data_IF_149596452734
#
_entry.id   IF_149596452734
#
_cell.length_a   1.000
_cell.length_b   1.000
_cell.length_c   1.000
_cell.angle_alpha   90.00
_cell.angle_beta   90.00
_cell.angle_gamma   90.00
#
_symmetry.space_group_name_H-M   'P 1'
#
loop_
_entity.id
_entity.type
_entity.pdbx_description
1 polymer ?
#
# COMPACT_ATOMS: atom_id res chain seq x y z
N UNK A 1 -4.27 -11.97 24.17
CA UNK A 1 -5.35 -12.36 22.97
C UNK A 1 -6.40 -12.82 23.72
N UNK A 2 -7.46 -12.70 23.75
CA UNK A 2 -8.77 -12.83 24.21
C UNK A 2 -9.94 -13.52 23.40
N UNK A 3 -9.23 -13.28 22.08
CA UNK A 3 -10.37 -13.63 20.69
C UNK A 3 -9.74 -14.97 20.48
N UNK A 4 -10.49 -15.74 20.07
CA UNK A 4 -10.16 -17.38 19.82
C UNK A 4 -10.26 -17.50 18.53
N UNK A 5 -11.49 -16.53 17.63
CA UNK A 5 -11.97 -16.99 16.15
C UNK A 5 -12.44 -15.31 15.83
N UNK A 6 -12.45 -14.93 14.58
CA UNK A 6 -13.31 -13.79 13.90
C UNK A 6 -13.40 -13.71 12.52
N UNK A 7 -14.80 -13.47 12.61
CA UNK A 7 -15.19 -13.09 10.77
C UNK A 7 -15.21 -11.94 10.60
N UNK A 8 -14.51 -11.54 9.79
CA UNK A 8 -14.23 -10.29 9.32
C UNK A 8 -14.98 -9.86 7.76
N UNK A 9 -16.15 -9.15 7.44
CA UNK A 9 -16.65 -8.91 6.22
C UNK A 9 -16.66 -7.87 5.57
N UNK A 10 -15.84 -7.38 4.49
CA UNK A 10 -15.87 -6.22 3.93
C UNK A 10 -17.15 -5.79 3.46
N UNK A 11 -17.86 -4.77 3.12
CA UNK A 11 -18.89 -4.25 2.77
C UNK A 11 -18.32 -3.44 1.67
N UNK A 12 -17.22 -3.14 0.84
CA UNK A 12 -16.36 -2.38 -0.07
C UNK A 12 -15.44 -3.32 -1.01
N UNK A 13 -15.42 -4.20 -1.81
CA UNK A 13 -14.70 -4.73 -2.49
C UNK A 13 -13.75 -4.02 -3.13
N UNK A 14 -13.83 -2.46 -3.88
CA UNK A 14 -12.89 -1.74 -4.20
C UNK A 14 -11.45 -1.75 -2.98
N UNK A 15 -11.66 -1.64 -2.07
CA UNK A 15 -10.41 -1.95 -1.16
C UNK A 15 -9.77 -3.26 -1.29
N UNK A 16 -10.11 -4.71 -1.67
CA UNK A 16 -9.35 -5.66 -1.62
C UNK A 16 -8.88 -5.48 -3.50
N UNK A 17 -9.38 -4.95 -4.08
CA UNK A 17 -9.22 -4.40 -5.52
C UNK A 17 -8.16 -3.59 -5.83
N UNK A 18 -7.76 -2.81 -4.59
CA UNK A 18 -7.00 -1.70 -4.39
C UNK A 18 -5.41 -2.07 -4.33
N UNK A 19 -5.83 -3.44 -3.52
CA UNK A 19 -4.90 -4.29 -2.82
C UNK A 19 -3.08 -4.49 -3.65
N UNK A 20 -3.43 -3.63 -4.90
CA UNK A 20 -2.32 -4.60 -6.26
C UNK A 20 -1.10 -4.04 -5.76
N UNK A 21 -0.21 -5.36 -5.95
CA UNK A 21 0.93 -5.30 -5.38
C UNK A 21 1.74 -3.65 -5.75
N UNK A 22 1.66 -4.32 -7.29
CA UNK A 22 2.42 -3.11 -8.32
C UNK A 22 1.74 -1.52 -8.11
N UNK A 23 0.58 -0.99 -7.47
CA UNK A 23 0.61 0.17 -7.45
C UNK A 23 0.68 0.70 -6.41
N UNK A 24 1.01 -0.16 -4.99
CA UNK A 24 1.51 -0.14 -3.56
C UNK A 24 2.56 0.56 -3.74
N UNK A 25 3.42 0.82 -3.91
CA UNK A 25 4.62 1.16 -4.04
C UNK A 25 4.83 2.83 -4.33
N UNK A 26 3.37 3.08 -5.02
CA UNK A 26 3.56 4.56 -5.44
C UNK A 26 2.91 5.62 -4.29
N UNK A 27 1.93 4.52 -3.34
CA UNK A 27 1.30 5.74 -2.93
C UNK A 27 1.49 5.12 -1.66
N UNK A 28 1.70 3.97 -0.55
CA UNK A 28 1.90 3.67 0.52
C UNK A 28 2.95 4.84 1.17
N UNK A 29 2.01 5.36 2.43
CA UNK A 29 2.61 6.20 3.40
C UNK A 29 4.06 7.29 3.06
N UNK A 30 3.12 8.45 2.76
CA UNK A 30 3.84 10.32 2.50
C UNK A 30 3.66 10.05 3.93
N UNK A 31 4.80 10.03 5.19
CA UNK A 31 4.87 10.94 5.91
C UNK A 31 5.61 11.68 5.93
N UNK A 32 5.91 12.78 6.04
CA UNK A 32 6.66 13.81 5.69
C UNK A 32 8.06 14.54 6.29
N UNK A 33 8.16 13.34 7.61
CA UNK A 33 9.37 13.47 8.20
C UNK A 33 10.57 12.60 8.66
N UNK A 34 11.51 13.15 7.74
CA UNK A 34 12.63 11.97 7.49
C UNK A 34 12.95 11.26 8.82
N UNK A 35 12.99 11.87 9.94
CA UNK A 35 13.17 10.91 11.35
C UNK A 35 13.29 9.72 11.73
N UNK A 36 11.44 10.47 11.47
CA UNK A 36 10.42 9.27 12.09
C UNK A 36 10.03 8.54 11.00
N UNK A 37 10.29 8.26 10.03
CA UNK A 37 9.74 7.50 8.64
C UNK A 37 10.63 5.97 9.29
N UNK A 38 12.07 6.11 9.65
CA UNK A 38 12.94 4.32 10.02
C UNK A 38 12.38 3.82 10.83
N UNK A 39 12.00 4.52 11.99
CA UNK A 39 11.42 3.81 13.21
C UNK A 39 9.93 3.61 13.25
N UNK A 40 9.41 4.18 12.56
CA UNK A 40 8.14 3.79 12.63
C UNK A 40 8.09 2.63 11.13
N UNK A 41 8.67 2.78 9.82
CA UNK A 41 8.55 1.52 9.23
C UNK A 41 9.33 0.25 9.93
N UNK A 42 10.22 0.61 11.05
CA UNK A 42 10.24 -0.94 11.77
C UNK A 42 9.16 -0.99 12.30
N UNK A 43 8.71 -0.84 13.08
CA UNK A 43 7.37 -0.40 13.89
C UNK A 43 6.13 -1.10 13.13
N UNK A 44 5.82 -0.82 11.74
CA UNK A 44 4.74 -0.87 10.28
C UNK A 44 5.18 -2.81 10.37
N UNK A 45 6.39 -2.84 10.17
CA UNK A 45 6.74 -3.76 10.00
C UNK A 45 6.30 -5.26 11.11
N UNK A 46 6.80 -5.16 12.07
CA UNK A 46 6.20 -5.48 13.18
C UNK A 46 4.87 -5.98 13.52
N UNK A 47 4.18 -4.73 13.51
CA UNK A 47 2.59 -4.42 13.50
C UNK A 47 1.92 -5.63 12.20
N UNK A 48 2.79 -5.66 11.25
CA UNK A 48 1.80 -6.14 9.91
C UNK A 48 2.38 -7.53 9.83
N UNK A 49 3.32 -7.98 10.52
CA UNK A 49 4.04 -9.52 10.72
C UNK A 49 2.95 -9.96 11.80
N UNK A 50 2.85 -9.51 12.85
CA UNK A 50 1.75 -9.62 13.70
C UNK A 50 0.54 -10.29 13.46
N UNK A 51 -0.25 -9.43 12.57
CA UNK A 51 -1.29 -8.69 12.39
C UNK A 51 -1.87 -10.49 11.14
N UNK A 52 -0.67 -10.71 10.33
CA UNK A 52 -0.54 -12.00 9.42
C UNK A 52 -0.80 -13.04 10.24
N UNK A 53 -0.21 -13.30 11.46
CA UNK A 53 0.04 -14.53 12.11
C UNK A 53 -1.42 -14.61 13.04
N UNK A 54 -2.21 -12.85 13.39
CA UNK A 54 -3.38 -13.02 13.84
C UNK A 54 -4.12 -13.96 13.05
N UNK A 55 -4.45 -13.08 11.83
CA UNK A 55 -5.02 -13.48 10.61
C UNK A 55 -4.88 -15.01 10.61
N UNK A 56 -4.18 -15.43 10.04
CA UNK A 56 -3.60 -16.90 9.97
C UNK A 56 -4.32 -17.86 10.57
N UNK A 57 -4.30 -17.29 11.85
CA UNK A 57 -4.67 -18.72 12.81
C UNK A 57 -5.88 -18.38 13.02
N UNK A 58 -6.99 -17.20 13.60
CA UNK A 58 -7.75 -16.78 13.94
C UNK A 58 -8.81 -16.01 13.19
N UNK A 59 -8.30 -15.48 12.46
CA UNK A 59 -9.66 -14.55 11.52
C UNK A 59 -10.01 -15.48 9.77
N UNK A 60 -11.16 -15.49 9.76
CA UNK A 60 -11.93 -15.22 8.47
C UNK A 60 -11.90 -14.70 7.78
N UNK A 61 -12.01 -13.39 6.63
CA UNK A 61 -11.90 -12.74 6.19
C UNK A 61 -12.82 -12.98 4.17
N UNK A 62 -13.94 -11.92 4.45
CA UNK A 62 -14.76 -12.09 3.51
C UNK A 62 -14.46 -10.70 2.80
N UNK A 63 -15.39 -10.72 1.58
CA UNK A 63 -15.43 -9.30 1.09
C UNK A 63 -16.93 -9.63 0.04
N UNK A 64 -17.73 -8.61 -0.12
CA UNK A 64 -18.79 -8.70 -1.03
C UNK A 64 -18.32 -8.30 -2.18
N UNK A 65 -18.85 -8.85 -3.21
CA UNK A 65 -18.65 -8.99 -4.56
C UNK A 65 -18.69 -7.81 -5.79
N UNK A 66 -20.34 -7.03 -5.10
CA UNK A 66 -20.81 -5.99 -5.79
C UNK A 66 -20.59 -4.70 -4.52
N UNK A 67 -19.66 -3.32 -5.27
CA UNK A 67 -20.19 -2.53 -4.60
C UNK A 67 -21.29 -1.63 -3.92
N UNK A 68 -20.92 -1.40 -2.84
CA UNK A 68 -22.26 -0.50 -2.41
C UNK A 68 -23.30 -1.20 -2.20
N UNK A 69 -23.45 -2.62 -2.09
CA UNK A 69 -24.49 -3.43 -2.10
C UNK A 69 -24.81 -3.90 -0.50
N UNK A 70 -23.76 -3.64 0.31
CA UNK A 70 -23.52 -3.92 1.92
C UNK A 70 -23.47 -2.71 2.69
N UNK A 71 -23.76 -1.65 3.63
CA UNK A 71 -23.74 -0.60 4.10
C UNK A 71 -23.49 -0.53 5.74
N UNK A 72 -24.52 -1.77 6.10
CA UNK A 72 -24.55 -2.25 7.67
C UNK A 72 -22.77 -1.88 8.48
N UNK A 73 -23.21 -2.01 9.50
CA UNK A 73 -22.25 -2.29 10.53
C UNK A 73 -22.60 -2.50 11.92
N UNK A 74 -21.63 -3.84 11.73
CA UNK A 74 -22.71 -4.92 12.99
C UNK A 74 -21.12 -5.67 13.56
N UNK A 75 -21.48 -5.60 14.59
CA UNK A 75 -20.27 -6.13 16.00
C UNK A 75 -21.14 -7.26 16.54
N UNK A 76 -20.94 -8.13 16.37
CA UNK A 76 -21.60 -9.42 17.28
C UNK A 76 -19.97 -10.44 18.18
N UNK A 77 -20.32 -10.02 19.17
CA UNK A 77 -19.03 -10.53 20.27
C UNK A 77 -19.88 -11.91 21.23
N UNK A 78 -19.60 -12.82 21.36
CA UNK A 78 -19.80 -13.85 22.00
C UNK A 78 -18.63 -14.19 23.20
N UNK A 79 -18.11 -14.03 24.36
CA UNK A 79 -17.95 -14.08 25.60
C UNK A 79 -17.28 -15.67 25.86
N UNK A 80 -18.55 -16.33 25.51
CA UNK A 80 -18.42 -17.45 26.70
C UNK A 80 -19.53 -18.27 27.31
N UNK A 81 -20.29 -16.62 27.51
CA UNK A 81 -21.49 -16.62 28.67
C UNK A 81 -22.39 -15.77 28.27
N UNK A 82 -22.27 -14.44 27.34
CA UNK A 82 -22.89 -13.73 26.97
C UNK A 82 -22.94 -13.48 25.04
N UNK A 83 -23.66 -12.99 24.71
CA UNK A 83 -23.81 -12.59 23.53
C UNK A 83 -23.96 -10.89 23.42
N UNK A 84 -22.94 -10.52 23.13
CA UNK A 84 -23.04 -8.70 22.70
C UNK A 84 -23.43 -8.72 21.09
N UNK A 85 -24.39 -7.46 21.08
CA UNK A 85 -23.98 -7.19 19.53
C UNK A 85 -24.43 -5.68 19.37
N UNK A 86 -23.91 -4.67 19.03
CA UNK A 86 -23.71 -3.55 18.62
C UNK A 86 -23.76 -3.25 17.34
N UNK A 87 -25.11 -1.97 16.46
CA UNK A 87 -25.27 -2.01 15.39
C UNK A 87 -25.27 -0.21 15.01
N UNK A 88 -24.66 0.25 14.03
CA UNK A 88 -24.86 1.55 13.64
C UNK A 88 -24.03 2.22 12.27
N UNK A 89 -23.38 3.49 12.82
CA UNK A 89 -22.40 3.81 11.84
C UNK A 89 -20.56 3.59 11.56
N UNK A 90 -20.13 3.12 13.07
CA UNK A 90 -18.73 3.01 13.09
C UNK A 90 -18.42 2.01 12.50
N UNK A 91 -17.59 2.79 11.69
CA UNK A 91 -16.72 1.91 10.97
C UNK A 91 -15.59 1.08 11.70
N UNK A 92 -14.98 -0.09 11.56
CA UNK A 92 -13.69 -1.17 12.21
C UNK A 92 -12.53 -0.50 11.88
N UNK A 93 -12.24 0.96 12.27
CA UNK A 93 -11.04 2.20 12.17
C UNK A 93 -11.26 2.64 13.69
N UNK A 94 -9.78 3.11 13.76
CA UNK A 94 -9.49 3.87 14.70
C UNK A 94 -10.01 5.29 15.20
N UNK A 95 -10.82 5.90 13.83
CA UNK A 95 -11.54 6.82 14.14
C UNK A 95 -12.87 6.34 14.36
N UNK A 96 -13.31 5.53 13.83
CA UNK A 96 -14.97 4.84 14.15
C UNK A 96 -15.03 3.80 15.36
N UNK A 97 -13.90 3.59 16.10
CA UNK A 97 -13.82 3.24 17.57
C UNK A 97 -13.58 3.89 18.14
N UNK A 98 -13.33 5.47 17.74
CA UNK A 98 -12.94 6.42 18.43
C UNK A 98 -11.63 6.51 19.66
N UNK A 99 -10.79 5.43 18.80
CA UNK A 99 -9.58 5.35 19.46
C UNK A 99 -8.24 6.13 18.77
N UNK A 100 -8.91 7.29 18.16
CA UNK A 100 -7.81 8.11 17.49
C UNK A 100 -8.00 9.64 18.13
N UNK A 101 -7.49 10.94 18.38
CA UNK A 101 -6.90 12.15 18.94
C UNK A 101 -8.58 12.57 18.40
N UNK A 102 -8.88 12.18 17.06
CA UNK A 102 -9.63 13.02 16.36
C UNK A 102 -10.79 11.82 16.10
N UNK A 103 -11.63 11.42 16.77
CA UNK A 103 -12.43 10.44 16.25
C UNK A 103 -13.79 10.88 16.01
N UNK A 104 -14.42 10.02 14.99
CA UNK A 104 -15.52 10.40 14.13
C UNK A 104 -17.31 10.83 15.22
N UNK A 105 -18.09 11.12 14.62
CA UNK A 105 -19.26 11.81 15.52
C UNK A 105 -20.14 10.43 15.35
N UNK A 106 -20.34 9.32 16.09
CA UNK A 106 -20.64 7.89 16.04
C UNK A 106 -22.05 8.00 16.07
N UNK A 107 -23.04 7.41 15.38
CA UNK A 107 -24.29 6.63 16.11
C UNK A 107 -24.40 5.40 16.65
N UNK A 108 -24.39 4.30 17.65
CA UNK A 108 -24.31 3.42 17.63
C UNK A 108 -25.81 2.64 18.67
N UNK A 109 -26.40 1.77 18.31
CA UNK A 109 -27.18 1.21 19.45
C UNK A 109 -26.70 -0.65 20.22
N UNK A 110 -26.48 -0.34 21.17
CA UNK A 110 -26.37 -1.96 21.76
C UNK A 110 -27.97 -2.71 21.59
N UNK A 111 -27.84 -3.84 21.16
CA UNK A 111 -28.69 -4.86 20.96
C UNK A 111 -29.18 -5.54 22.16
N UNK A 112 -29.99 -5.43 23.10
CA UNK A 112 -30.63 -5.93 24.55
C UNK A 112 -31.26 -7.06 24.47
N UNK A 113 -32.08 -7.45 23.51
CA UNK A 113 -32.47 -8.48 23.25
C UNK A 113 -31.93 -9.72 22.85
N UNK A 114 -32.45 -10.99 23.47
CA UNK A 114 -31.68 -11.66 22.99
C UNK A 114 -32.28 -12.56 21.60
N UNK A 115 -33.35 -12.62 21.26
CA UNK A 115 -34.18 -12.49 20.20
C UNK A 115 -33.69 -11.90 19.11
N UNK A 116 -33.28 -10.87 19.23
CA UNK A 116 -32.91 -9.32 18.06
C UNK A 116 -31.17 -9.76 18.13
N UNK A 117 -30.41 -10.53 19.04
CA UNK A 117 -29.29 -10.52 18.61
C UNK A 117 -29.08 -12.28 17.78
N UNK A 118 -30.04 -12.83 18.38
CA UNK A 118 -29.81 -14.49 17.58
C UNK A 118 -30.51 -14.01 16.32
N UNK A 119 -31.52 -12.98 15.64
CA UNK A 119 -31.85 -12.72 14.32
C UNK A 119 -30.95 -11.93 13.61
N UNK A 120 -30.18 -11.11 14.31
CA UNK A 120 -28.79 -10.33 13.57
C UNK A 120 -27.65 -11.23 13.63
N UNK A 121 -27.56 -12.41 14.26
CA UNK A 121 -26.48 -12.99 14.14
C UNK A 121 -27.07 -14.02 12.87
N UNK A 122 -28.08 -14.72 12.70
CA UNK A 122 -28.60 -15.73 11.62
C UNK A 122 -28.68 -14.77 9.95
N UNK A 123 -28.85 -13.81 10.46
CA UNK A 123 -28.47 -12.74 9.05
C UNK A 123 -27.55 -13.11 8.41
N UNK A 124 -26.00 -12.54 9.27
CA UNK A 124 -24.81 -12.34 8.71
C UNK A 124 -24.56 -14.12 8.65
N UNK A 125 -25.06 -14.99 9.51
CA UNK A 125 -24.49 -16.38 8.80
C UNK A 125 -25.07 -16.61 7.37
N UNK A 126 -26.20 -16.08 7.19
CA UNK A 126 -26.92 -16.38 5.39
C UNK A 126 -26.10 -15.70 5.01
N UNK A 127 -25.91 -14.68 4.92
CA UNK A 127 -25.16 -13.71 4.44
C UNK A 127 -23.63 -14.04 4.05
N UNK A 128 -23.02 -14.54 5.01
CA UNK A 128 -21.67 -15.46 5.27
C UNK A 128 -21.26 -16.42 4.63
N UNK A 129 -22.55 -17.07 4.00
CA UNK A 129 -22.47 -18.31 3.65
C UNK A 129 -23.32 -18.48 1.77
N UNK A 130 -23.50 -17.40 2.05
CA UNK A 130 -23.80 -17.01 0.21
C UNK A 130 -22.46 -17.22 -0.48
N UNK A 131 -22.10 -17.69 -1.51
CA UNK A 131 -20.72 -17.76 -2.15
C UNK A 131 -21.27 -17.11 -3.62
N UNK A 132 -22.78 -16.17 -3.74
CA UNK A 132 -22.85 -15.93 -4.73
C UNK A 132 -22.61 -14.34 -4.78
N UNK A 133 -23.14 -13.73 -3.42
CA UNK A 133 -22.98 -12.67 -2.52
C UNK A 133 -21.26 -12.22 -2.44
N UNK A 134 -20.49 -13.37 -1.52
CA UNK A 134 -19.14 -12.79 -0.94
C UNK A 134 -18.03 -13.81 -1.55
N UNK A 135 -16.91 -13.21 -1.30
CA UNK A 135 -15.80 -14.21 -1.51
C UNK A 135 -14.80 -13.82 -0.48
N UNK A 136 -13.88 -15.24 -0.21
CA UNK A 136 -12.74 -15.26 0.54
C UNK A 136 -12.04 -14.49 -0.51
N UNK A 137 -11.41 -13.83 0.67
CA UNK A 137 -10.35 -12.56 0.29
C UNK A 137 -9.42 -12.33 1.35
N UNK A 138 -9.30 -13.21 2.66
CA UNK A 138 -7.96 -13.95 3.39
C UNK A 138 -6.43 -13.77 2.69
N UNK A 139 -6.99 -14.83 1.70
CA UNK A 139 -5.02 -14.90 0.90
C UNK A 139 -4.81 -13.44 0.42
N UNK A 140 -5.78 -12.92 -0.20
CA UNK A 140 -5.34 -11.56 -0.88
C UNK A 140 -4.60 -10.42 0.49
N UNK A 141 -5.54 -10.79 1.04
CA UNK A 141 -5.21 -9.54 2.45
C UNK A 141 -3.99 -10.13 2.84
N UNK A 142 -3.32 -11.27 2.85
CA UNK A 142 -2.28 -11.47 4.13
C UNK A 142 -1.17 -11.40 3.07
N UNK A 143 -1.36 -11.70 1.40
CA UNK A 143 -0.46 -11.50 0.38
C UNK A 143 -0.39 -9.76 0.40
N UNK A 144 -1.12 -9.31 0.69
CA UNK A 144 -0.60 -7.44 0.85
C UNK A 144 0.34 -7.37 2.14
N UNK A 145 -0.53 -7.63 2.98
CA UNK A 145 0.35 -7.48 4.44
C UNK A 145 1.87 -8.62 4.61
N UNK A 146 2.03 -9.33 3.45
CA UNK A 146 3.35 -9.76 3.56
C UNK A 146 4.30 -9.01 2.86
N UNK A 147 4.06 -7.73 1.71
CA UNK A 147 4.50 -7.11 0.86
C UNK A 147 4.98 -6.22 2.24
N UNK A 148 4.61 -5.60 3.53
CA UNK A 148 4.83 -4.96 4.49
C UNK A 148 6.20 -4.89 4.71
N UNK A 149 6.57 -6.45 5.30
CA UNK A 149 7.04 -7.18 6.17
C UNK A 149 8.13 -7.79 5.82
N UNK A 150 8.08 -8.28 4.36
CA UNK A 150 9.38 -8.85 3.60
C UNK A 150 10.37 -8.82 3.84
N UNK A 151 11.60 -9.31 4.56
CA UNK A 151 12.70 -8.47 4.73
C UNK A 151 13.51 -9.11 3.38
N UNK A 152 13.59 -7.93 2.65
CA UNK A 152 14.87 -7.70 1.51
C UNK A 152 16.12 -7.90 1.60
N UNK A 153 16.90 -8.47 0.25
CA UNK A 153 18.80 -9.08 1.16
C UNK A 153 18.93 -7.74 0.78
N UNK A 154 20.50 -8.07 1.68
CA UNK A 154 21.22 -6.86 2.13
C UNK A 154 21.62 -6.35 0.66
N UNK A 155 21.53 -7.10 -0.46
CA UNK A 155 22.42 -7.03 -1.92
C UNK A 155 20.57 -6.32 -2.47
N UNK A 156 20.04 -6.22 -2.78
CA UNK A 156 18.27 -5.70 -3.16
C UNK A 156 18.58 -4.46 -2.53
N UNK A 157 18.42 -3.89 -0.72
CA UNK A 157 18.40 -3.25 -0.63
C UNK A 157 19.77 -2.20 -1.36
N UNK A 158 20.73 -3.01 -1.63
CA UNK A 158 22.30 -2.29 -1.89
C UNK A 158 21.64 -2.09 -3.88
N UNK A 159 21.23 -2.59 -4.30
CA UNK A 159 20.62 -2.70 -5.98
C UNK A 159 19.73 -1.89 -5.66
N UNK A 160 18.42 -1.48 -5.40
CA UNK A 160 17.54 -0.35 -5.17
C UNK A 160 18.19 0.79 -4.21
N UNK A 161 18.82 1.11 -3.80
CA UNK A 161 19.62 2.43 -3.26
C UNK A 161 20.54 3.02 -4.10
N UNK A 162 21.17 2.18 -5.19
CA UNK A 162 21.75 2.45 -6.18
C UNK A 162 21.55 3.22 -7.28
N UNK A 163 20.28 1.93 -7.46
CA UNK A 163 19.11 2.73 -8.35
C UNK A 163 18.32 4.02 -8.44
N UNK A 164 18.31 4.30 -6.96
CA UNK A 164 17.54 6.02 -7.01
C UNK A 164 18.68 7.01 -6.64
N UNK A 165 20.09 6.65 -6.55
CA UNK A 165 20.86 7.39 -6.05
C UNK A 165 21.16 7.77 -7.98
N UNK A 166 21.14 6.75 -8.62
CA UNK A 166 21.32 7.22 -10.42
C UNK A 166 20.68 7.25 -11.12
N UNK A 167 19.12 7.18 -10.57
CA UNK A 167 17.45 7.38 -11.16
C UNK A 167 18.00 8.43 -11.97
N UNK A 168 18.06 10.18 -11.42
CA UNK A 168 18.22 11.21 -12.71
C UNK A 168 19.65 10.85 -13.14
N UNK A 169 20.48 10.52 -13.16
CA UNK A 169 21.42 10.09 -13.61
C UNK A 169 21.05 9.25 -15.11
N UNK A 170 20.56 8.10 -14.87
CA UNK A 170 19.72 7.33 -15.89
C UNK A 170 19.09 7.85 -16.91
N UNK A 171 17.99 8.49 -16.12
CA UNK A 171 17.16 9.30 -16.62
C UNK A 171 17.68 10.24 -17.73
N UNK A 172 18.59 11.49 -16.94
CA UNK A 172 19.03 12.31 -17.64
C UNK A 172 19.81 12.21 -19.37
N UNK A 173 20.25 10.63 -19.27
CA UNK A 173 21.21 9.84 -20.29
C UNK A 173 20.24 9.69 -21.02
N UNK A 174 19.14 9.26 -21.21
CA UNK A 174 17.81 9.20 -21.90
C UNK A 174 17.52 10.67 -23.00
N UNK A 175 17.22 11.74 -22.07
CA UNK A 175 16.48 12.84 -22.60
C UNK A 175 17.94 13.53 -23.60
N UNK A 176 19.13 12.94 -23.07
CA UNK A 176 19.84 13.30 -23.61
C UNK A 176 20.39 12.54 -24.84
N UNK A 177 20.28 10.89 -24.92
CA UNK A 177 20.15 10.90 -26.24
C UNK A 177 19.29 10.98 -27.12
N UNK A 178 18.16 11.57 -27.08
CA UNK A 178 17.13 12.02 -27.68
C UNK A 178 17.36 13.44 -28.17
N UNK A 179 18.46 14.56 -27.90
CA UNK A 179 18.58 15.89 -27.59
C UNK A 179 19.66 15.60 -29.04
N UNK A 180 20.54 14.50 -28.93
CA UNK A 180 21.52 14.75 -29.67
C UNK A 180 20.95 13.75 -31.30
N UNK A 181 19.93 13.09 -31.39
CA UNK A 181 20.00 12.59 -32.34
C UNK A 181 18.89 13.51 -33.06
N UNK A 182 18.34 14.73 -32.62
CA UNK A 182 17.49 15.38 -33.21
C UNK A 182 18.48 17.30 -33.39
N UNK A 183 19.94 16.78 -33.22
CA UNK A 183 20.96 18.14 -33.25
C UNK A 183 21.47 17.53 -35.05
N UNK A 184 21.57 18.45 -35.91
CA UNK A 184 22.87 18.28 -36.36
C UNK A 184 23.95 18.39 -36.58
N UNK A 185 24.45 17.98 -35.11
CA UNK A 185 25.65 18.07 -34.81
C UNK A 185 26.44 16.59 -35.32
N UNK A 186 25.71 15.42 -35.17
CA UNK A 186 25.88 14.37 -34.95
C UNK A 186 26.16 13.87 -36.44
N UNK A 187 25.58 14.91 -37.67
CA UNK A 187 25.77 14.40 -39.11
C UNK A 187 26.85 15.52 -39.43
N UNK A 188 28.29 15.66 -38.69
CA UNK A 188 29.09 16.49 -39.13
C UNK A 188 30.52 15.46 -38.70
N UNK A 189 31.40 16.08 -39.73
CA UNK A 189 32.64 14.96 -40.18
C UNK A 189 33.39 15.50 -38.43
N UNK A 190 33.17 16.29 -37.78
CA UNK A 190 34.29 16.38 -36.72
C UNK A 190 33.15 15.03 -35.69
N UNK A 191 32.26 14.83 -35.60
CA UNK A 191 31.84 14.33 -34.44
C UNK A 191 32.18 12.66 -35.05
N UNK A 192 31.91 12.47 -36.41
CA UNK A 192 32.23 10.88 -36.65
C UNK A 192 33.67 11.05 -36.65
N UNK A 193 34.42 11.79 -36.14
CA UNK A 193 35.85 11.94 -36.53
C UNK A 193 36.28 11.30 -34.94
N UNK A 194 35.39 11.57 -33.53
CA UNK A 194 35.77 11.83 -32.17
C UNK A 194 35.65 10.16 -31.79
N UNK A 195 36.26 9.61 -30.53
CA UNK A 195 36.28 9.04 -30.13
C UNK A 195 34.53 8.48 -29.32
N UNK A 196 34.56 7.46 -28.80
CA UNK A 196 33.21 7.22 -27.98
C UNK A 196 33.25 8.08 -26.60
N UNK A 197 34.84 8.12 -25.91
CA UNK A 197 34.76 8.92 -24.31
C UNK A 197 34.77 10.57 -25.18
N UNK A 198 35.07 10.75 -26.28
CA UNK A 198 35.25 12.10 -26.49
C UNK A 198 33.55 13.13 -26.13
N UNK A 199 32.76 11.83 -27.53
CA UNK A 199 31.65 12.11 -27.65
C UNK A 199 30.52 12.08 -26.32
N UNK A 200 31.28 11.09 -25.37
CA UNK A 200 30.40 11.33 -23.82
C UNK A 200 30.41 12.71 -22.89
N UNK A 201 31.85 13.18 -23.91
CA UNK A 201 32.47 14.24 -23.08
C UNK A 201 31.69 15.42 -23.57
N UNK A 202 31.32 15.68 -24.64
CA UNK A 202 30.64 16.85 -25.61
C UNK A 202 29.56 16.93 -24.92
N UNK A 203 28.38 15.66 -24.96
CA UNK A 203 27.34 15.39 -24.60
C UNK A 203 27.41 15.93 -23.02
N UNK A 204 28.44 16.10 -21.80
CA UNK A 204 28.46 16.03 -20.45
C UNK A 204 28.79 17.63 -20.66
N UNK A 205 29.15 17.68 -21.76
CA UNK A 205 29.32 19.18 -21.72
C UNK A 205 27.89 20.59 -21.82
N UNK A 206 27.77 19.90 -22.98
CA UNK A 206 26.64 20.66 -23.53
C UNK A 206 25.41 20.85 -22.72
N UNK A 207 25.22 19.21 -21.73
CA UNK A 207 24.25 19.20 -20.51
C UNK A 207 24.50 20.43 -19.81
N UNK A 208 26.04 20.46 -19.14
CA UNK A 208 26.08 21.39 -18.07
C UNK A 208 25.83 22.75 -18.45
N UNK A 209 26.20 22.79 -19.93
CA UNK A 209 25.77 24.81 -20.55
C UNK A 209 24.46 24.84 -19.93
N UNK A 210 23.32 23.68 -20.86
CA UNK A 210 22.06 23.98 -20.53
C UNK A 210 21.35 24.07 -19.19
N UNK A 211 22.08 23.21 -18.17
CA UNK A 211 21.63 23.41 -17.38
C UNK A 211 22.13 24.29 -16.30
N UNK A 212 23.50 24.56 -16.25
CA UNK A 212 23.99 25.89 -15.46
C UNK A 212 24.71 27.45 -15.95
N UNK A 213 24.47 27.11 -17.56
CA UNK A 213 24.88 28.48 -18.25
C UNK A 213 26.80 28.25 -18.39
N UNK A 214 27.29 27.61 -18.59
CA UNK A 214 28.64 27.18 -18.60
C UNK A 214 29.27 25.66 -17.91
N UNK A 215 30.33 25.21 -18.33
CA UNK A 215 30.97 24.37 -17.89
C UNK A 215 32.75 24.99 -17.88
N UNK A 216 33.41 24.15 -17.48
CA UNK A 216 34.40 24.09 -17.32
C UNK A 216 34.78 23.02 -17.74
N UNK A 217 36.11 22.84 -18.80
CA UNK A 217 36.66 21.47 -19.30
C UNK A 217 38.00 21.74 -18.98
N UNK A 218 38.36 20.73 -18.25
CA UNK A 218 39.82 20.62 -17.81
C UNK A 218 40.49 19.47 -17.83
N UNK A 219 41.72 19.28 -18.91
CA UNK A 219 42.45 18.18 -19.33
C UNK A 219 43.27 17.78 -18.55
#
# INVERSE_FOLDING_TARGET
>A
DGIESLQFLFGEPKFIQTLDPEKTDKKAFKIEDEGLELANRLQQKEVARRCAEWITNKVEIRSIREANLLHGKLYHVDDGRREHALMGSSNFTQRGLGLSAAPNIELNMVVDSDRDRTDLKAWFDELWSDTALVEDVKAKVLEYLAQLYVDHSPEFIYFKTLFHVFEKFLSGQEEQAQFFDNTAITDTEIWKALFEFQKDGVKGAVQKINTHNGCILAD
#
